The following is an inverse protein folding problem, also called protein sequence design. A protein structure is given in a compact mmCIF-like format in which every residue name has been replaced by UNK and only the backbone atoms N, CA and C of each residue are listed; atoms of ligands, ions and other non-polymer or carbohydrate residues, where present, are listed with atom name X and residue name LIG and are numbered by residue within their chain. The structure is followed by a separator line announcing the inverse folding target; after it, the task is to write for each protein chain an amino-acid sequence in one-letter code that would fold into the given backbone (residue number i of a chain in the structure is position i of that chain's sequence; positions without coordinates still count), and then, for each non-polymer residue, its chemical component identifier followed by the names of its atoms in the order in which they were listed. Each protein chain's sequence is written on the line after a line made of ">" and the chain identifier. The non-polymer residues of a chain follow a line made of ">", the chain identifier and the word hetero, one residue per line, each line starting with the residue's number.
data_IF_836950098799
#
_entry.id   IF_836950098799
#
_cell.length_a   1.000
_cell.length_b   1.000
_cell.length_c   1.000
_cell.angle_alpha   90.00
_cell.angle_beta   90.00
_cell.angle_gamma   90.00
#
_symmetry.space_group_name_H-M   'P 1'
#
loop_
_entity.id
_entity.type
_entity.pdbx_description
1 polymer ?
#
# COMPACT_ATOMS: atom_id res chain seq x y z
N UNK A 1 10.94 4.84 18.96
CA UNK A 1 11.50 3.60 18.08
C UNK A 1 12.58 2.72 17.83
N UNK A 2 12.53 1.61 18.47
CA UNK A 2 13.52 0.91 17.70
C UNK A 2 13.67 0.39 16.79
N UNK A 3 15.06 0.16 16.27
CA UNK A 3 15.09 -0.21 14.85
C UNK A 3 14.56 -1.84 14.20
N UNK A 4 14.23 -2.41 14.88
CA UNK A 4 13.40 -3.59 14.65
C UNK A 4 12.15 -3.15 14.41
N UNK A 5 11.48 -2.32 15.17
CA UNK A 5 9.87 -1.99 14.14
C UNK A 5 10.04 -0.95 13.20
N UNK A 6 11.13 -0.17 12.93
CA UNK A 6 11.02 0.02 11.69
C UNK A 6 11.96 -0.57 10.61
N UNK A 7 12.40 -1.73 10.54
CA UNK A 7 12.54 -2.88 9.63
C UNK A 7 10.79 -3.52 9.56
N UNK A 8 10.30 -3.71 11.08
CA UNK A 8 8.94 -4.60 10.49
C UNK A 8 8.14 -3.56 9.54
N UNK A 9 8.20 -2.27 9.98
CA UNK A 9 7.14 -1.34 9.51
C UNK A 9 7.45 -1.05 7.84
N UNK A 10 8.37 -1.16 7.54
CA UNK A 10 9.36 -1.51 6.14
C UNK A 10 8.59 -2.24 5.25
N UNK A 11 8.85 -3.48 6.36
CA UNK A 11 8.60 -4.74 5.17
C UNK A 11 6.97 -4.84 4.95
N UNK A 12 6.14 -4.29 5.88
CA UNK A 12 4.33 -4.11 5.47
C UNK A 12 4.27 -3.06 4.65
N UNK A 13 4.95 -2.28 4.52
CA UNK A 13 4.88 -1.05 3.16
C UNK A 13 5.29 -1.27 2.00
N UNK A 14 6.55 -2.11 2.41
CA UNK A 14 6.94 -2.85 0.62
C UNK A 14 5.85 -3.90 0.44
N UNK A 15 5.46 -4.82 1.26
CA UNK A 15 4.32 -5.61 0.93
C UNK A 15 2.88 -5.46 0.34
N UNK A 16 2.69 -4.02 1.54
CA UNK A 16 2.07 -3.60 0.74
C UNK A 16 1.72 -2.88 -0.84
N UNK A 17 3.13 -2.82 -1.09
CA UNK A 17 3.33 -1.88 -2.23
C UNK A 17 3.26 -2.90 -3.33
N UNK A 18 3.74 -3.81 -3.11
CA UNK A 18 3.54 -5.25 -3.98
C UNK A 18 2.21 -5.94 -3.99
N UNK A 19 1.92 -6.00 -3.20
CA UNK A 19 -0.14 -6.05 -2.88
C UNK A 19 -0.76 -5.15 -4.37
N UNK A 20 -0.20 -4.16 -3.59
CA UNK A 20 -1.67 -2.88 -4.45
C UNK A 20 -0.86 -3.01 -6.23
N UNK A 21 0.60 -3.36 -5.96
CA UNK A 21 1.05 -3.34 -8.13
C UNK A 21 0.76 -4.84 -8.36
N UNK A 22 0.34 -5.75 -7.36
CA UNK A 22 -0.14 -7.02 -8.23
C UNK A 22 -1.67 -6.84 -8.58
N UNK A 23 -2.31 -6.31 -7.83
CA UNK A 23 -3.66 -6.43 -7.69
C UNK A 23 -4.15 -5.21 -7.93
N UNK A 24 -3.80 -4.09 -8.43
CA UNK A 24 -4.73 -3.11 -9.19
C UNK A 24 -5.64 -3.13 -9.91
N UNK A 25 -5.69 -3.90 -11.15
CA UNK A 25 -6.46 -4.14 -11.83
C UNK A 25 -8.04 -4.29 -11.15
N UNK A 26 -8.35 -5.12 -9.66
CA UNK A 26 -9.24 -5.15 -9.45
C UNK A 26 -9.36 -4.21 -8.53
N UNK A 27 -9.21 -3.19 -8.36
CA UNK A 27 -9.41 -1.80 -7.33
C UNK A 27 -9.30 -2.27 -5.67
N UNK A 28 -8.60 -2.67 -5.56
CA UNK A 28 -8.73 -3.37 -3.84
C UNK A 28 -9.07 -2.46 -3.04
N UNK A 29 -9.49 -2.54 -1.59
CA UNK A 29 -10.35 -1.95 -1.20
C UNK A 29 -9.26 -1.59 0.29
N UNK A 30 -8.91 -0.44 0.88
CA UNK A 30 -8.22 -0.26 2.15
C UNK A 30 -8.00 -1.42 2.85
N UNK A 31 -8.99 -2.10 3.16
CA UNK A 31 -9.51 -3.30 3.96
C UNK A 31 -8.91 -4.57 3.34
N UNK A 32 -8.95 -4.85 2.19
CA UNK A 32 -7.89 -5.75 1.03
C UNK A 32 -6.80 -5.68 1.80
N UNK A 33 -6.26 -4.34 1.15
CA UNK A 33 -4.92 -4.58 1.39
C UNK A 33 -4.21 -4.47 2.84
N UNK A 34 -5.22 -3.99 4.21
CA UNK A 34 -4.42 -3.87 5.15
C UNK A 34 -4.92 -5.65 5.84
N UNK A 35 -5.68 -6.21 5.44
CA UNK A 35 -5.46 -7.76 5.55
C UNK A 35 -4.72 -8.37 5.13
N UNK A 36 -4.06 -8.21 3.49
CA UNK A 36 -2.98 -8.72 3.22
C UNK A 36 -1.73 -8.92 4.33
N UNK A 37 -2.00 -7.54 4.54
CA UNK A 37 -0.43 -7.18 5.54
C UNK A 37 -0.57 -7.54 7.19
N UNK A 38 -1.99 -7.74 7.30
CA UNK A 38 -1.90 -8.31 8.79
C UNK A 38 -2.46 -7.27 9.63
N UNK A 39 -2.97 -6.21 8.69
CA UNK A 39 -3.24 -5.20 9.70
C UNK A 39 -4.28 -4.62 9.64
N UNK A 40 -4.98 -3.76 10.79
CA UNK A 40 -6.13 -2.85 10.53
C UNK A 40 -6.20 -2.02 9.28
N UNK A 41 -7.47 -1.50 8.75
CA UNK A 41 -7.36 -0.56 8.21
C UNK A 41 -6.93 0.80 8.40
N UNK A 42 -7.29 1.25 9.60
CA UNK A 42 -6.89 2.02 10.07
C UNK A 42 -5.65 2.59 10.59
N UNK A 43 -4.89 1.21 11.46
CA UNK A 43 -3.37 1.14 11.57
C UNK A 43 -2.59 1.62 10.60
N UNK A 44 -3.04 0.48 9.27
CA UNK A 44 -2.14 0.29 8.06
C UNK A 44 -2.31 2.16 7.22
N UNK A 45 -3.41 2.67 7.15
CA UNK A 45 -3.54 3.49 6.71
C UNK A 45 -2.82 4.65 7.05
N UNK A 46 -2.61 4.83 8.14
CA UNK A 46 -1.68 5.94 9.28
C UNK A 46 -0.08 5.49 8.48
N UNK A 47 0.40 3.81 9.20
CA UNK A 47 1.68 3.88 8.46
C UNK A 47 2.09 3.66 7.57
N UNK A 48 1.32 3.24 6.33
CA UNK A 48 1.34 3.65 4.67
C UNK A 48 1.56 4.54 4.91
N UNK A 49 0.90 5.76 4.66
CA UNK A 49 1.10 7.60 4.56
C UNK A 49 2.87 7.89 5.17
N UNK A 50 2.75 7.27 6.47
CA UNK A 50 3.91 7.78 7.23
C UNK A 50 5.12 7.50 6.44
N UNK A 51 4.84 6.43 5.51
CA UNK A 51 6.68 6.12 4.87
C UNK A 51 6.11 6.31 3.77
N UNK A 52 4.57 5.89 2.90
CA UNK A 52 5.10 6.55 1.20
C UNK A 52 4.90 7.92 1.11
N UNK A 53 4.61 9.04 1.78
CA UNK A 53 4.16 9.94 2.10
C UNK A 53 3.34 10.16 1.17
N UNK A 54 2.22 9.41 0.83
CA UNK A 54 0.77 9.42 0.42
C UNK A 54 -0.26 8.16 0.33
N UNK A 55 -1.61 8.71 1.03
CA UNK A 55 -2.52 7.50 1.35
C UNK A 55 -2.17 6.04 0.35
N UNK A 56 -2.88 4.98 1.00
CA UNK A 56 -2.65 3.77 0.44
C UNK A 56 -3.79 4.13 -1.17
N UNK A 57 -5.25 4.50 -1.18
CA UNK A 57 -5.62 4.59 -2.32
C UNK A 57 -5.07 5.72 -3.40
N UNK A 58 -4.36 6.95 -2.88
CA UNK A 58 -4.05 7.68 -3.77
C UNK A 58 -2.61 7.10 -4.29
N UNK A 59 -2.32 6.02 -3.82
CA UNK A 59 -1.05 5.35 -4.68
C UNK A 59 -1.40 4.46 -5.66
N UNK A 60 -3.13 3.50 -5.41
CA UNK A 60 -3.58 2.84 -5.92
C UNK A 60 -3.79 3.71 -7.55
N UNK A 61 -4.50 4.98 -6.78
CA UNK A 61 -5.01 5.72 -8.19
C UNK A 61 -3.97 6.08 -9.11
N UNK A 62 -3.07 6.02 -8.38
CA UNK A 62 -1.31 6.72 -9.28
C UNK A 62 -1.27 5.25 -10.28
N UNK A 63 -0.72 4.40 -9.51
CA UNK A 63 -0.42 3.02 -10.16
C UNK A 63 -1.39 2.80 -11.24
N UNK A 64 -2.95 2.76 -11.13
CA UNK A 64 -4.42 2.44 -11.94
C UNK A 64 -3.93 3.27 -13.44
N UNK A 65 -3.50 4.80 -13.30
CA UNK A 65 -3.46 5.97 -14.46
C UNK A 65 -2.19 5.45 -15.06
N UNK A 66 -1.65 5.56 -14.72
CA UNK A 66 0.16 4.93 -15.19
C UNK A 66 0.14 3.78 -15.93
N UNK A 67 -0.40 2.77 -14.98
CA UNK A 67 -0.71 1.86 -16.04
C UNK A 67 -1.75 1.74 -17.34
N UNK A 68 -3.04 2.30 -17.49
CA UNK A 68 -3.68 3.02 -18.40
C UNK A 68 -2.94 4.06 -19.71
N UNK A 69 -2.16 4.37 -19.17
CA UNK A 69 -0.93 4.99 -20.29
C UNK A 69 -0.46 4.26 -20.79
N UNK A 70 0.36 3.07 -20.30
CA UNK A 70 1.25 2.12 -21.17
C UNK A 70 0.55 1.22 -22.25
N UNK A 71 -0.63 1.45 -22.10
CA UNK A 71 -1.54 0.54 -22.77
C UNK A 71 -2.21 1.15 -23.94
N UNK A 72 -2.06 2.37 -24.24
CA UNK A 72 -2.14 3.45 -25.38
C UNK A 72 -1.41 3.64 -26.07
#
# INVERSE_FOLDING_TARGET
>A
MTTEQQLIDYKRVEQAIEFIALNHVYQPSLEDIAYAVKMSPNHFQRQFTRWAGISPKKFLQYITLEKSRERL
#
